data_IF_493103965559
#
_entry.id   IF_493103965559
#
_cell.length_a   1.000
_cell.length_b   1.000
_cell.length_c   1.000
_cell.angle_alpha   90.00
_cell.angle_beta   90.00
_cell.angle_gamma   90.00
#
_symmetry.space_group_name_H-M   'P 1'
#
loop_
_entity.id
_entity.type
_entity.pdbx_description
1 polymer ?
#
# COMPACT_ATOMS: atom_id res chain seq x y z
N UNK A 1 20.15 -0.96 -6.43
CA UNK A 1 18.91 -0.39 -5.91
C UNK A 1 18.43 -1.45 -5.13
N UNK A 2 18.19 -1.05 -3.47
CA UNK A 2 17.56 -2.20 -2.56
C UNK A 2 16.24 -1.80 -2.90
N UNK A 3 15.58 -2.88 -2.91
CA UNK A 3 14.04 -3.29 -2.41
C UNK A 3 13.75 -3.68 -1.38
N UNK A 4 13.01 -3.44 -0.39
CA UNK A 4 11.86 -4.31 0.71
C UNK A 4 10.77 -3.94 0.07
N UNK A 5 10.31 -5.81 0.87
CA UNK A 5 8.60 -5.77 0.32
C UNK A 5 8.08 -6.15 1.54
N UNK A 6 7.10 -5.95 1.60
CA UNK A 6 6.20 -6.25 2.63
C UNK A 6 4.33 -6.37 2.40
N UNK A 7 3.76 -7.24 3.32
CA UNK A 7 2.58 -7.07 3.17
C UNK A 7 1.78 -7.62 4.44
N UNK A 8 0.37 -7.46 4.46
CA UNK A 8 -0.48 -8.01 5.86
C UNK A 8 0.21 -7.75 6.81
N UNK A 9 0.00 -6.34 6.82
CA UNK A 9 0.50 -5.63 8.12
C UNK A 9 -0.47 -5.51 9.01
N UNK A 10 -1.78 -5.34 8.67
CA UNK A 10 -3.18 -5.51 8.99
C UNK A 10 -3.47 -4.51 10.21
N UNK A 11 -2.94 -3.16 10.21
CA UNK A 11 -2.19 -2.12 11.31
C UNK A 11 -1.29 -2.36 12.52
N UNK A 12 -0.75 -3.17 12.67
CA UNK A 12 0.82 -2.79 13.41
C UNK A 12 1.54 -2.48 12.62
N UNK A 13 1.67 -1.65 12.01
CA UNK A 13 2.90 -1.43 10.97
C UNK A 13 4.01 -0.50 11.32
N UNK A 14 3.68 0.23 12.81
CA UNK A 14 4.60 0.86 13.60
C UNK A 14 5.81 -0.32 14.31
N UNK A 15 5.33 -1.58 14.52
CA UNK A 15 5.93 -2.33 15.21
C UNK A 15 6.99 -2.91 14.28
N UNK A 16 7.24 -3.15 12.90
CA UNK A 16 7.55 -3.17 12.04
C UNK A 16 9.49 -2.27 11.91
N UNK A 17 10.51 -3.31 12.02
CA UNK A 17 11.74 -2.47 11.73
C UNK A 17 11.69 -2.87 9.98
N UNK A 18 11.52 -1.59 9.45
CA UNK A 18 12.02 -1.63 7.82
C UNK A 18 13.17 -1.51 7.57
N UNK A 19 13.91 -2.32 6.56
CA UNK A 19 15.62 -2.13 6.94
C UNK A 19 15.43 -1.00 5.69
N UNK A 20 16.80 0.19 5.54
CA UNK A 20 16.81 1.04 4.63
C UNK A 20 16.97 0.19 3.21
N UNK A 21 16.01 1.24 2.08
CA UNK A 21 15.94 0.81 1.15
C UNK A 21 15.80 1.50 0.14
N UNK A 22 16.28 2.11 -1.35
CA UNK A 22 15.32 2.56 -2.16
C UNK A 22 14.24 2.80 -2.74
N UNK A 23 13.54 1.75 -2.49
CA UNK A 23 12.48 1.36 -2.70
C UNK A 23 11.66 0.97 -1.64
N UNK A 24 10.77 1.05 -1.03
CA UNK A 24 9.42 0.30 -0.55
C UNK A 24 8.17 -0.17 -1.09
N UNK A 25 7.55 -1.50 -0.89
CA UNK A 25 7.04 -2.02 -1.81
C UNK A 25 6.02 -2.29 -0.65
N UNK A 26 4.55 -2.12 0.06
CA UNK A 26 3.92 -2.68 0.45
C UNK A 26 2.41 -3.16 -0.54
N UNK A 27 2.39 -4.61 -0.31
CA UNK A 27 1.57 -5.49 -0.71
C UNK A 27 0.38 -6.07 -0.64
N UNK A 28 -0.86 -4.96 -0.25
CA UNK A 28 -1.55 -4.98 -0.03
C UNK A 28 -2.11 -5.50 2.00
N UNK A 29 -3.44 -5.67 2.37
CA UNK A 29 -3.61 -5.36 3.53
C UNK A 29 -3.07 -5.03 4.89
N UNK A 30 -2.61 -3.49 4.47
CA UNK A 30 -2.27 -2.56 5.28
C UNK A 30 -3.38 -2.26 6.67
N UNK A 31 -4.53 -2.61 5.87
CA UNK A 31 -5.95 -2.56 7.47
C UNK A 31 -6.77 -3.97 7.05
N UNK A 32 -7.36 -3.83 8.40
CA UNK A 32 -8.57 -4.78 8.56
C UNK A 32 -9.51 -4.89 7.46
N UNK A 33 -9.88 -3.41 7.73
CA UNK A 33 -11.71 -3.24 7.03
C UNK A 33 -11.42 -1.57 7.12
N UNK A 34 -10.81 -0.91 6.47
CA UNK A 34 -10.17 0.54 6.67
C UNK A 34 -10.99 0.96 7.89
N UNK A 35 -11.28 0.08 8.93
CA UNK A 35 -12.05 0.97 10.17
C UNK A 35 -11.03 0.78 11.51
N UNK A 36 -11.05 1.57 12.04
CA UNK A 36 -11.80 3.07 11.92
C UNK A 36 -10.95 3.56 11.04
N UNK A 37 -11.46 4.75 9.90
CA UNK A 37 -11.17 5.57 9.09
C UNK A 37 -9.37 5.96 9.53
N UNK A 38 -9.48 6.54 10.54
CA UNK A 38 -8.31 7.17 10.74
C UNK A 38 -6.42 6.08 10.85
N UNK A 39 -7.08 4.55 10.70
CA UNK A 39 -5.89 3.45 10.19
C UNK A 39 -5.45 3.56 8.87
N UNK A 40 -6.39 4.84 7.75
CA UNK A 40 -5.48 4.40 6.68
C UNK A 40 -4.65 5.58 6.78
N UNK A 41 -5.23 7.28 7.50
CA UNK A 41 -4.33 8.45 7.96
C UNK A 41 -3.09 7.58 8.50
N UNK A 42 -3.11 6.73 9.79
CA UNK A 42 -1.76 6.62 10.34
C UNK A 42 -1.17 5.64 9.32
N UNK A 43 -1.57 4.51 8.90
CA UNK A 43 -0.44 4.27 7.72
C UNK A 43 0.04 4.76 7.01
N UNK A 44 -0.56 6.45 5.79
CA UNK A 44 -0.27 7.03 5.65
C UNK A 44 1.09 7.87 6.45
N UNK A 45 0.34 8.37 7.19
CA UNK A 45 1.53 8.65 8.15
C UNK A 45 2.98 8.26 8.61
N UNK A 46 2.76 6.92 8.91
CA UNK A 46 3.77 6.09 9.02
C UNK A 46 5.17 5.82 7.72
N UNK A 47 4.03 5.63 6.63
CA UNK A 47 5.04 5.43 5.20
C UNK A 47 5.44 6.98 5.22
N UNK A 48 4.77 8.06 5.55
CA UNK A 48 5.36 9.13 5.24
C UNK A 48 7.11 9.53 6.11
N UNK A 49 7.41 8.98 7.37
CA UNK A 49 8.48 8.77 8.44
C UNK A 49 9.36 7.88 7.83
N UNK A 50 9.33 6.98 6.82
CA UNK A 50 9.97 6.23 6.33
C UNK A 50 11.18 6.65 5.67
N UNK A 51 12.69 6.23 5.63
CA UNK A 51 13.45 6.90 4.66
C UNK A 51 13.53 6.92 3.58
N UNK A 52 12.97 5.69 2.75
CA UNK A 52 12.75 5.29 1.72
C UNK A 52 12.14 6.34 0.58
N UNK A 53 13.21 6.94 -0.30
CA UNK A 53 12.87 7.54 -1.38
C UNK A 53 12.08 7.57 -2.42
N UNK A 54 11.55 5.90 -2.44
CA UNK A 54 10.38 5.82 -3.12
C UNK A 54 9.53 4.46 -2.77
N UNK A 55 8.18 4.95 -2.20
CA UNK A 55 7.14 4.25 -1.74
C UNK A 55 6.41 3.39 -2.41
N UNK A 56 5.77 2.29 -2.60
CA UNK A 56 4.43 1.80 -3.46
C UNK A 56 3.98 1.19 -2.96
N UNK A 57 2.04 1.31 -2.88
CA UNK A 57 1.65 0.62 -2.41
C UNK A 57 0.48 -0.26 -3.49
N UNK A 58 0.23 -1.71 -2.72
CA UNK A 58 -1.30 -2.06 -3.95
C UNK A 58 -2.05 -2.28 -2.20
N UNK A 59 -3.22 -1.77 -2.40
CA UNK A 59 -4.49 -2.76 -1.58
C UNK A 59 -4.75 -3.83 -2.14
N UNK A 60 -4.87 -4.50 -0.94
CA UNK A 60 -5.39 -6.13 -0.82
C UNK A 60 -7.40 -6.14 -0.47
N UNK A 61 -7.45 -7.83 0.18
CA UNK A 61 -9.10 -7.33 0.38
C UNK A 61 -9.59 -6.54 1.31
N UNK A 62 -8.63 -6.35 2.50
CA UNK A 62 -8.87 -5.58 3.69
C UNK A 62 -9.02 -4.09 3.30
N UNK A 63 -8.54 -3.86 1.93
CA UNK A 63 -9.02 -1.90 2.13
C UNK A 63 -9.92 -1.77 1.28
N UNK A 64 -11.15 -1.34 2.16
CA UNK A 64 -12.53 -1.07 1.54
C UNK A 64 -12.71 0.84 1.24
N UNK A 65 -11.30 1.47 1.92
CA UNK A 65 -11.45 2.95 1.89
C UNK A 65 -10.89 3.31 0.24
N UNK A 66 -9.75 2.78 -0.25
CA UNK A 66 -9.10 3.14 -1.39
C UNK A 66 -9.80 2.58 -2.71
N UNK A 67 -10.83 1.31 -2.03
CA UNK A 67 -11.84 0.80 -3.15
C UNK A 67 -12.26 1.78 -3.82
N UNK A 68 -13.00 2.34 -3.40
CA UNK A 68 -13.56 3.85 -3.73
C UNK A 68 -12.65 5.14 -4.43
N UNK A 69 -12.76 5.39 -5.87
CA UNK A 69 -12.19 6.07 -6.36
C UNK A 69 -11.55 7.16 -5.29
N UNK A 70 -12.64 8.14 -5.05
CA UNK A 70 -12.30 9.30 -4.52
C UNK A 70 -11.49 9.31 -3.25
N UNK A 71 -11.57 7.75 -2.58
CA UNK A 71 -10.77 8.18 -1.59
C UNK A 71 -9.67 7.81 -1.68
N UNK A 72 -8.93 7.16 -3.32
CA UNK A 72 -7.71 6.94 -3.14
C UNK A 72 -6.27 8.14 -2.45
N UNK A 73 -6.79 9.52 -2.64
CA UNK A 73 -6.03 10.42 -1.71
C UNK A 73 -5.84 10.61 -0.40
N UNK A 74 -5.97 9.35 0.19
CA UNK A 74 -5.83 9.17 1.76
C UNK A 74 -4.41 8.69 1.66
N UNK A 75 -3.95 8.35 0.33
CA UNK A 75 -2.24 7.41 0.67
C UNK A 75 -1.61 8.54 -0.42
N UNK A 76 -0.90 9.82 0.31
CA UNK A 76 -0.47 10.63 -0.09
C UNK A 76 1.08 11.00 0.12
N UNK A 77 1.50 9.63 0.87
CA UNK A 77 3.20 9.30 0.89
C UNK A 77 3.36 8.18 -0.02
N UNK A 78 2.96 7.61 -0.72
CA UNK A 78 3.04 6.50 -1.44
C UNK A 78 2.43 6.56 -2.53
N UNK A 79 2.98 6.30 -4.17
CA UNK A 79 2.17 5.86 -5.68
C UNK A 79 1.34 4.21 -4.50
N UNK A 80 0.29 4.87 -4.78
CA UNK A 80 -1.08 3.70 -5.09
C UNK A 80 -1.41 3.58 -6.56
N UNK A 81 -0.87 2.19 -6.51
CA UNK A 81 -1.37 1.04 -7.70
C UNK A 81 -2.44 0.38 -7.59
N UNK A 82 -3.48 0.90 -8.65
CA UNK A 82 -4.74 0.14 -9.01
C UNK A 82 -4.80 -0.39 -10.42
N UNK A 83 -4.35 -1.63 -10.74
CA UNK A 83 -4.50 -1.93 -11.99
C UNK A 83 -3.72 -0.67 -12.84
N UNK A 84 -2.78 -0.60 -12.36
CA UNK A 84 -1.57 0.22 -13.26
C UNK A 84 -0.41 0.41 -13.06
N UNK A 85 0.32 0.79 -13.44
CA UNK A 85 2.03 0.66 -13.48
C UNK A 85 2.59 2.28 -13.16
N UNK A 86 4.09 2.38 -12.92
CA UNK A 86 4.92 3.41 -12.83
C UNK A 86 6.51 2.88 -12.84
N UNK A 87 7.22 4.10 -13.55
CA UNK A 87 8.35 3.56 -13.43
C UNK A 87 9.26 4.65 -12.26
N UNK A 88 9.93 3.59 -11.75
CA UNK A 88 10.75 4.15 -10.26
C UNK A 88 12.37 3.21 -10.47
N UNK A 89 13.69 4.34 -10.69
CA UNK A 89 14.63 4.11 -10.35
C UNK A 89 15.06 2.97 -11.55
N UNK A 90 14.94 3.47 -12.56
CA UNK A 90 14.76 2.31 -13.84
C UNK A 90 13.48 1.17 -14.01
N UNK A 91 12.88 1.29 -13.01
CA UNK A 91 12.33 -0.15 -13.02
C UNK A 91 10.67 0.08 -13.14
N UNK A 92 9.77 -0.66 -14.19
CA UNK A 92 8.78 -0.78 -14.40
C UNK A 92 8.34 -1.29 -13.52
N UNK A 93 6.78 -0.99 -12.38
CA UNK A 93 6.53 -1.72 -10.97
C UNK A 93 4.78 -1.80 -11.73
N UNK A 94 4.35 -2.88 -11.43
CA UNK A 94 2.69 -2.67 -11.57
C UNK A 94 1.47 -3.16 -10.56
N UNK A 95 1.09 -2.79 -10.71
CA UNK A 95 0.06 -3.44 -9.14
C UNK A 95 -1.41 -3.16 -9.23
N UNK A 96 -2.15 -4.71 -8.85
CA UNK A 96 -3.23 -5.05 -9.05
C UNK A 96 -3.68 -5.31 -8.18
N UNK A 97 -5.11 -4.92 -7.30
CA UNK A 97 -5.37 -4.86 -6.11
C UNK A 97 -6.62 -6.69 -6.28
N UNK A 98 -6.53 -7.33 -7.43
CA UNK A 98 -7.25 -8.27 -7.68
C UNK A 98 -7.21 -9.62 -7.10
N UNK A 99 -8.10 -10.32 -6.07
CA UNK A 99 -7.67 -11.24 -5.27
C UNK A 99 -9.23 -12.22 -6.04
N UNK A 100 -8.94 -13.49 -6.55
CA UNK A 100 -9.89 -14.30 -7.27
C UNK A 100 -11.08 -15.34 -6.53
N UNK A 101 -10.43 -15.03 -5.09
CA UNK A 101 -11.27 -16.36 -4.73
C UNK A 101 -12.21 -15.98 -3.11
N UNK A 102 -12.20 -14.48 -2.95
CA UNK A 102 -13.16 -13.92 -1.64
C UNK A 102 -13.39 -12.47 -2.40
N UNK A 103 -14.49 -12.42 -3.02
CA UNK A 103 -15.37 -10.91 -2.29
C UNK A 103 -15.26 -9.73 -2.18
N UNK A 104 -13.69 -9.16 -2.61
CA UNK A 104 -12.92 -7.45 -2.50
C UNK A 104 -11.65 -7.89 -2.85
N UNK A 105 -11.04 -6.38 -2.61
CA UNK A 105 -10.11 -5.97 -3.64
C UNK A 105 -10.12 -6.07 -5.07
N UNK A 106 -11.61 -5.12 -5.65
CA UNK A 106 -12.14 -4.79 -6.59
C UNK A 106 -12.16 -6.00 -7.35
N UNK A 107 -12.73 -6.94 -7.29
CA UNK A 107 -13.06 -8.37 -7.92
C UNK A 107 -13.99 -7.60 -9.51
N UNK A 108 -13.73 -8.57 -10.82
CA UNK A 108 -13.95 -8.75 -12.35
C UNK A 108 -15.40 -9.16 -11.98
#
# INVERSE_FOLDING_TARGET
MRIVCIADTHGPHRQLEVPPADLLIHAGDFTFYSTPPSIVSDFDAWLGSLPHRHKVVVPGNHEFAPEEPEDRGAIANAILLVDSGVRVGGMRIWGSPVIPLYGGAFNT
#
